data_IF_108877575076
#
_entry.id   IF_108877575076
#
_cell.length_a   1.000
_cell.length_b   1.000
_cell.length_c   1.000
_cell.angle_alpha   90.00
_cell.angle_beta   90.00
_cell.angle_gamma   90.00
#
_symmetry.space_group_name_H-M   'P 1'
#
loop_
_entity.id
_entity.type
_entity.pdbx_description
1 polymer ?
#
# COMPACT_ATOMS: atom_id res chain seq x y z
N UNK A 1 -66.64 -36.78 32.18
CA UNK A 1 -66.01 -37.08 31.05
C UNK A 1 -65.05 -35.87 30.33
N UNK A 2 -64.30 -35.41 30.90
CA UNK A 2 -63.54 -34.35 30.30
C UNK A 2 -62.96 -34.33 28.82
N UNK A 3 -63.36 -33.88 27.98
CA UNK A 3 -62.60 -34.27 26.87
C UNK A 3 -61.70 -32.74 26.87
N UNK A 4 -60.23 -32.86 26.93
CA UNK A 4 -59.14 -32.18 26.80
C UNK A 4 -59.11 -31.87 25.33
N UNK A 5 -59.27 -30.99 24.88
CA UNK A 5 -59.02 -30.46 23.92
C UNK A 5 -57.42 -30.14 23.43
N UNK A 6 -56.64 -30.88 22.93
CA UNK A 6 -55.49 -30.79 22.50
C UNK A 6 -54.99 -29.20 21.93
N UNK A 7 -53.50 -28.75 22.73
CA UNK A 7 -53.50 -27.48 21.08
C UNK A 7 -53.68 -27.39 20.10
N UNK A 8 -54.47 -26.22 19.39
CA UNK A 8 -54.71 -26.83 17.55
C UNK A 8 -53.51 -26.64 17.55
N UNK A 9 -52.69 -27.32 16.31
CA UNK A 9 -51.88 -27.22 15.62
C UNK A 9 -51.96 -26.30 14.42
N UNK A 10 -51.70 -24.67 14.89
CA UNK A 10 -51.41 -23.59 13.94
C UNK A 10 -50.32 -24.14 12.89
N UNK A 11 -50.90 -24.63 11.99
CA UNK A 11 -50.09 -24.71 10.47
C UNK A 11 -49.66 -23.55 9.82
N UNK A 12 -48.47 -23.24 9.55
CA UNK A 12 -47.81 -22.07 8.64
C UNK A 12 -48.49 -21.46 7.43
N UNK A 13 -49.06 -20.25 7.60
CA UNK A 13 -49.87 -20.06 6.14
C UNK A 13 -48.69 -19.93 5.05
N UNK A 14 -49.40 -20.06 3.68
CA UNK A 14 -48.22 -19.95 2.24
C UNK A 14 -47.66 -18.90 2.50
N UNK A 15 -48.85 -17.70 3.28
CA UNK A 15 -48.22 -16.29 3.07
C UNK A 15 -46.69 -16.05 4.17
N UNK A 16 -46.97 -16.61 4.65
CA UNK A 16 -45.76 -16.97 5.93
C UNK A 16 -44.43 -17.43 5.53
N UNK A 17 -44.32 -18.56 4.72
CA UNK A 17 -43.46 -18.90 3.96
C UNK A 17 -42.98 -18.50 2.73
N UNK A 18 -44.00 -17.64 2.03
CA UNK A 18 -43.41 -16.51 0.87
C UNK A 18 -42.52 -15.73 1.32
N UNK A 19 -43.21 -15.24 2.11
CA UNK A 19 -42.06 -14.16 3.01
C UNK A 19 -40.88 -14.49 4.06
N UNK A 20 -40.83 -15.69 4.57
CA UNK A 20 -39.93 -16.07 4.94
C UNK A 20 -38.85 -16.41 4.48
N UNK A 21 -38.87 -17.23 3.12
CA UNK A 21 -38.12 -17.06 2.01
C UNK A 21 -37.57 -16.16 1.51
N UNK A 22 -38.36 -15.20 1.07
CA UNK A 22 -38.21 -13.64 0.79
C UNK A 22 -37.04 -13.48 1.18
N UNK A 23 -37.29 -13.45 3.05
CA UNK A 23 -36.26 -12.18 3.98
C UNK A 23 -35.21 -13.28 4.12
N UNK A 24 -35.18 -14.93 4.38
CA UNK A 24 -34.36 -15.46 3.93
C UNK A 24 -33.03 -15.37 2.55
N UNK A 25 -33.63 -15.22 1.44
CA UNK A 25 -33.20 -15.53 -0.10
C UNK A 25 -32.50 -13.60 -0.09
N UNK A 26 -32.75 -12.55 1.03
CA UNK A 26 -32.76 -10.96 1.21
C UNK A 26 -30.88 -11.24 1.96
N UNK A 27 -31.51 -11.84 3.23
CA UNK A 27 -30.15 -12.19 4.06
C UNK A 27 -29.10 -12.52 3.56
N UNK A 28 -29.32 -13.87 2.11
CA UNK A 28 -28.11 -14.66 1.42
C UNK A 28 -27.26 -13.75 0.11
N UNK A 29 -28.13 -12.62 -0.12
CA UNK A 29 -27.43 -11.67 -1.00
C UNK A 29 -26.91 -11.00 -0.02
N UNK A 30 -26.99 -10.16 1.29
CA UNK A 30 -26.46 -9.61 1.62
C UNK A 30 -25.15 -9.98 2.01
N UNK A 31 -25.35 -11.12 2.55
CA UNK A 31 -24.20 -11.95 2.89
C UNK A 31 -22.90 -12.05 2.25
N UNK A 32 -23.51 -12.65 0.80
CA UNK A 32 -23.24 -12.82 -0.71
C UNK A 32 -22.03 -11.30 -0.91
N UNK A 33 -22.58 -10.24 -1.09
CA UNK A 33 -22.02 -8.70 -1.23
C UNK A 33 -20.95 -8.72 -0.40
N UNK A 34 -21.04 -9.06 1.32
CA UNK A 34 -20.20 -8.54 2.52
C UNK A 34 -18.91 -9.32 1.93
N UNK A 35 -19.12 -10.84 2.05
CA UNK A 35 -18.26 -11.59 1.67
C UNK A 35 -17.29 -11.29 0.78
N UNK A 36 -17.52 -11.23 -0.85
CA UNK A 36 -16.80 -10.85 -1.97
C UNK A 36 -16.23 -9.31 -1.58
N UNK A 37 -16.86 -8.13 -1.13
CA UNK A 37 -15.98 -7.23 -0.94
C UNK A 37 -14.84 -7.39 -0.26
N UNK A 38 -15.00 -8.39 0.56
CA UNK A 38 -13.65 -8.38 1.94
C UNK A 38 -12.60 -9.51 0.95
N UNK A 39 -12.90 -10.12 0.05
CA UNK A 39 -12.04 -11.05 -0.74
C UNK A 39 -11.00 -9.66 -1.78
N UNK A 40 -11.14 -8.73 -2.18
CA UNK A 40 -10.71 -7.79 -3.07
C UNK A 40 -10.07 -6.82 -2.26
N UNK A 41 -10.57 -6.51 -0.91
CA UNK A 41 -9.81 -5.79 0.22
C UNK A 41 -8.40 -6.56 0.58
N UNK A 42 -8.59 -7.64 0.94
CA UNK A 42 -7.27 -8.69 1.14
C UNK A 42 -6.35 -8.76 -0.06
N UNK A 43 -6.36 -8.56 -1.14
CA UNK A 43 -5.99 -8.83 -2.44
C UNK A 43 -5.55 -7.09 -2.83
N UNK A 44 -5.81 -6.33 -2.34
CA UNK A 44 -5.46 -5.01 -2.82
C UNK A 44 -4.81 -4.56 -1.73
N UNK A 45 -4.58 -5.21 -0.13
CA UNK A 45 -3.73 -4.57 0.98
C UNK A 45 -2.54 -5.28 0.37
N UNK A 46 -2.60 -6.94 0.07
CA UNK A 46 -1.47 -7.93 0.50
C UNK A 46 -0.56 -6.98 -1.35
N UNK A 47 -0.96 -6.85 -1.98
CA UNK A 47 0.01 -5.98 -3.34
C UNK A 47 0.11 -4.51 -2.70
N UNK A 48 -0.15 -3.75 -2.00
CA UNK A 48 0.29 -2.42 -1.12
C UNK A 48 1.21 -3.22 -0.30
N UNK A 49 1.10 -4.04 0.72
CA UNK A 49 2.59 -4.57 1.15
C UNK A 49 3.27 -4.97 0.54
N UNK A 50 3.20 -5.55 -0.56
CA UNK A 50 4.24 -5.83 -1.74
C UNK A 50 4.75 -5.01 -1.89
N UNK A 51 4.44 -3.89 -2.29
CA UNK A 51 5.00 -2.62 -2.83
C UNK A 51 6.01 -1.99 -1.54
N UNK A 52 5.16 -2.08 -0.36
CA UNK A 52 6.06 -1.08 0.25
C UNK A 52 7.46 -1.70 0.54
N UNK A 53 7.37 -3.24 0.59
CA UNK A 53 8.93 -4.33 0.87
C UNK A 53 9.62 -3.91 -0.46
N UNK A 54 8.76 -4.28 -1.33
CA UNK A 54 10.13 -3.88 -2.65
C UNK A 54 10.59 -2.11 -2.73
N UNK A 55 9.82 -0.89 -2.02
CA UNK A 55 10.23 -0.25 -1.87
C UNK A 55 11.38 0.38 -0.80
N UNK A 56 10.90 -0.53 0.13
CA UNK A 56 11.91 -0.80 1.07
C UNK A 56 13.53 -0.87 0.80
N UNK A 57 13.34 -2.66 -0.01
CA UNK A 57 14.45 -2.88 -0.55
C UNK A 57 15.18 -1.60 -1.58
N UNK A 58 14.87 -1.36 -2.54
CA UNK A 58 15.31 -0.08 -3.38
C UNK A 58 15.91 1.14 -2.36
N UNK A 59 15.36 1.40 -1.04
CA UNK A 59 15.78 2.53 -0.71
C UNK A 59 17.19 2.33 0.66
N UNK A 60 17.12 0.56 0.32
CA UNK A 60 17.89 -0.15 1.40
C UNK A 60 19.49 -0.13 0.48
N UNK A 61 19.21 -0.07 -1.16
CA UNK A 61 20.09 -0.76 -1.96
C UNK A 61 20.95 0.79 -1.94
N UNK A 62 20.32 1.72 -1.95
CA UNK A 62 20.56 3.36 -2.21
C UNK A 62 21.82 4.02 -0.87
N UNK A 63 22.64 4.17 -1.41
CA UNK A 63 24.05 3.94 -0.19
C UNK A 63 25.11 3.38 0.30
N UNK A 64 24.86 1.92 0.03
CA UNK A 64 25.33 1.45 0.33
C UNK A 64 26.55 0.74 -0.99
N UNK A 65 26.29 0.80 -1.91
CA UNK A 65 26.95 0.73 -3.60
C UNK A 65 26.39 2.03 -4.53
N UNK A 66 25.84 2.76 -4.47
CA UNK A 66 26.33 3.93 -5.24
C UNK A 66 26.39 5.30 -4.37
N UNK A 67 26.73 5.98 -4.57
CA UNK A 67 27.32 7.25 -4.81
C UNK A 67 25.83 8.13 -4.99
N UNK A 68 25.38 8.79 -4.07
CA UNK A 68 23.86 9.54 -4.11
C UNK A 68 24.04 11.16 -5.44
N UNK A 69 23.87 10.69 -6.56
CA UNK A 69 23.88 11.03 -7.62
C UNK A 69 22.41 11.49 -7.94
N UNK A 70 22.68 13.07 -8.30
CA UNK A 70 21.35 13.86 -8.36
C UNK A 70 20.50 12.98 -9.67
N UNK A 71 19.12 13.08 -9.56
CA UNK A 71 18.53 12.38 -10.89
C UNK A 71 17.57 11.56 -10.99
N UNK A 72 16.54 11.75 -11.85
CA UNK A 72 15.49 10.62 -11.62
C UNK A 72 15.77 9.02 -12.69
N UNK A 73 16.14 7.62 -11.79
CA UNK A 73 15.50 6.84 -12.80
C UNK A 73 14.63 6.04 -12.31
N UNK A 74 14.09 4.77 -13.26
CA UNK A 74 12.72 4.45 -13.55
C UNK A 74 13.22 2.97 -14.00
N UNK A 75 12.58 1.38 -14.02
CA UNK A 75 12.28 0.16 -14.53
C UNK A 75 10.77 -0.61 -13.86
N UNK A 76 11.26 -1.54 -14.21
CA UNK A 76 9.94 -2.77 -14.10
C UNK A 76 10.80 -3.54 -12.93
N UNK A 77 10.11 -3.82 -11.98
CA UNK A 77 10.60 -4.68 -11.00
C UNK A 77 9.81 -6.14 -10.81
N UNK A 78 9.39 -5.95 -11.77
CA UNK A 78 8.86 -7.54 -11.91
C UNK A 78 6.96 -7.84 -11.30
N UNK A 79 6.26 -8.93 -11.60
CA UNK A 79 4.76 -9.08 -11.37
C UNK A 79 3.85 -7.65 -11.50
N UNK A 80 4.56 -7.65 -12.73
CA UNK A 80 3.44 -6.10 -12.85
C UNK A 80 3.95 -4.66 -11.87
N UNK A 81 5.00 -4.69 -11.28
CA UNK A 81 5.35 -3.54 -10.43
C UNK A 81 6.42 -2.47 -11.24
N UNK A 82 6.16 -1.79 -10.78
CA UNK A 82 6.99 -0.50 -11.95
C UNK A 82 7.82 0.56 -10.32
N UNK A 83 9.18 0.21 -11.17
CA UNK A 83 10.01 1.53 -9.67
C UNK A 83 10.46 2.71 -10.41
N UNK A 84 9.90 3.89 -9.38
CA UNK A 84 10.93 5.16 -9.85
C UNK A 84 11.74 5.76 -8.56
N UNK A 85 12.89 6.25 -8.83
CA UNK A 85 13.32 6.70 -7.78
C UNK A 85 14.06 8.03 -8.19
N UNK A 86 14.11 8.87 -7.11
CA UNK A 86 14.35 10.56 -7.48
C UNK A 86 15.40 10.78 -6.25
N UNK A 87 16.25 11.03 -6.92
CA UNK A 87 17.24 12.04 -5.68
C UNK A 87 17.58 13.40 -5.87
N UNK A 88 16.80 14.19 -4.77
CA UNK A 88 17.24 15.74 -5.12
C UNK A 88 17.97 16.51 -3.93
N UNK A 89 18.36 17.55 -4.09
CA UNK A 89 19.44 18.47 -2.94
C UNK A 89 18.23 18.96 -2.56
N UNK A 90 18.21 18.78 -0.85
CA UNK A 90 17.14 19.26 -0.38
C UNK A 90 17.91 20.17 1.03
N UNK A 91 18.87 20.34 0.95
CA UNK A 91 19.68 21.51 2.12
C UNK A 91 21.09 21.11 1.93
N UNK A 92 21.86 22.14 1.51
CA UNK A 92 23.33 22.40 1.36
C UNK A 92 24.16 23.09 2.77
N UNK A 93 25.01 22.51 3.53
CA UNK A 93 25.83 23.35 4.48
C UNK A 93 27.03 23.56 4.21
N UNK A 94 27.24 25.29 4.08
CA UNK A 94 28.67 25.45 3.68
C UNK A 94 29.29 24.78 5.37
N UNK A 95 30.39 24.32 5.42
CA UNK A 95 31.06 24.13 6.70
C UNK A 95 32.26 24.68 6.65
N UNK A 96 32.26 26.30 7.41
CA UNK A 96 33.31 27.16 7.62
C UNK A 96 34.18 26.67 8.72
N UNK A 97 35.26 26.55 8.04
CA UNK A 97 36.04 26.00 8.92
C UNK A 97 36.94 26.99 9.30
N UNK A 98 37.26 27.15 11.02
CA UNK A 98 37.73 28.54 12.02
C UNK A 98 39.15 28.22 11.45
N UNK A 99 39.85 27.64 11.14
CA UNK A 99 41.47 27.07 10.83
C UNK A 99 41.58 26.47 9.27
N UNK A 100 41.18 26.90 8.37
CA UNK A 100 41.75 26.77 7.15
C UNK A 100 41.93 25.84 6.46
N UNK A 101 41.17 24.55 6.88
CA UNK A 101 41.52 23.37 6.41
C UNK A 101 40.13 22.82 5.80
N UNK A 102 40.27 22.89 4.55
CA UNK A 102 39.07 22.12 3.50
C UNK A 102 37.41 22.08 4.37
N UNK A 103 36.73 23.04 4.18
CA UNK A 103 34.98 22.48 4.01
C UNK A 103 34.53 21.51 3.51
N UNK A 104 34.48 20.77 4.42
CA UNK A 104 33.53 19.04 3.75
C UNK A 104 32.35 19.95 3.46
N UNK A 105 31.83 20.62 2.44
CA UNK A 105 30.19 20.41 1.70
C UNK A 105 29.58 19.11 2.35
N UNK A 106 28.58 19.17 3.38
CA UNK A 106 27.78 17.83 3.40
C UNK A 106 26.02 18.68 2.67
N UNK A 107 25.66 17.48 1.73
CA UNK A 107 24.57 17.94 1.10
C UNK A 107 23.56 16.73 1.44
N UNK A 108 22.55 17.34 1.96
CA UNK A 108 21.46 16.84 2.42
C UNK A 108 20.62 16.36 1.39
N UNK A 109 20.16 15.11 1.10
CA UNK A 109 19.44 14.50 -0.31
C UNK A 109 18.27 13.93 0.11
N UNK A 110 17.20 14.59 -0.61
CA UNK A 110 15.57 13.99 -0.51
C UNK A 110 15.52 12.88 -1.32
N UNK A 111 15.42 11.28 -1.08
CA UNK A 111 15.40 10.43 -1.42
C UNK A 111 13.75 9.53 -1.69
N UNK A 112 13.24 9.85 -2.67
CA UNK A 112 11.99 8.86 -3.13
C UNK A 112 12.33 8.00 -3.60
N UNK A 113 11.38 7.21 -3.17
CA UNK A 113 10.85 5.61 -4.13
C UNK A 113 9.82 5.48 -4.14
N UNK A 114 9.21 5.28 -5.70
CA UNK A 114 7.92 4.80 -5.75
C UNK A 114 7.99 3.56 -6.79
N UNK A 115 6.75 3.04 -6.07
CA UNK A 115 6.36 1.86 -6.38
C UNK A 115 4.66 1.89 -7.14
N UNK A 116 5.05 1.68 -8.31
CA UNK A 116 3.49 1.54 -8.78
C UNK A 116 3.16 0.41 -9.56
N UNK A 117 1.43 -0.07 -9.42
CA UNK A 117 1.19 -1.30 -10.00
C UNK A 117 -0.27 -1.10 -10.90
N UNK A 118 -0.54 -1.76 -11.62
CA UNK A 118 -2.26 -2.17 -12.10
C UNK A 118 -3.25 -2.75 -11.19
N UNK A 119 -4.12 -1.54 -10.71
CA UNK A 119 -5.00 -2.46 -9.98
C UNK A 119 -6.60 -2.22 -10.69
N UNK A 120 -7.34 -3.58 -11.05
CA UNK A 120 -8.45 -2.89 -11.79
C UNK A 120 -8.66 -1.52 -12.69
N UNK A 121 -7.66 -1.54 -13.57
CA UNK A 121 -7.79 -0.54 -14.71
C UNK A 121 -7.11 0.82 -13.96
N UNK A 122 -6.98 0.60 -12.75
CA UNK A 122 -6.36 1.49 -12.02
C UNK A 122 -4.84 1.92 -11.62
N UNK A 123 -4.25 2.86 -12.02
CA UNK A 123 -3.03 2.90 -11.73
C UNK A 123 -2.72 3.02 -10.05
N UNK A 124 -2.16 2.29 -9.09
CA UNK A 124 -2.21 2.47 -8.04
C UNK A 124 -0.21 2.94 -7.26
N UNK A 125 -0.13 3.38 -6.35
CA UNK A 125 1.53 3.73 -6.20
C UNK A 125 1.79 3.71 -5.05
N UNK A 126 2.72 3.43 -4.21
CA UNK A 126 3.12 3.93 -2.70
C UNK A 126 4.60 4.42 -2.91
N UNK A 127 4.52 5.37 -2.12
CA UNK A 127 5.52 6.31 -2.44
C UNK A 127 6.51 6.09 -0.77
N UNK A 128 7.90 5.93 -0.67
CA UNK A 128 8.65 6.16 -0.01
C UNK A 128 9.70 7.47 0.05
N UNK A 129 9.70 7.71 1.26
CA UNK A 129 10.91 9.38 1.23
C UNK A 129 11.71 8.92 2.41
N UNK A 130 13.17 9.59 2.39
CA UNK A 130 14.16 9.48 3.44
C UNK A 130 14.76 10.56 3.29
N UNK A 131 15.24 10.89 3.91
CA UNK A 131 16.94 11.97 4.09
C UNK A 131 18.04 11.19 4.46
N UNK A 132 19.00 11.75 3.07
CA UNK A 132 20.50 11.13 3.53
C UNK A 132 21.66 12.52 3.15
N UNK A 133 22.54 11.84 4.14
CA UNK A 133 23.73 12.69 3.85
C UNK A 133 24.41 12.49 2.75
N UNK A 134 24.94 13.11 1.60
CA UNK A 134 26.05 12.81 0.87
C UNK A 134 26.94 13.59 0.99
N UNK A 135 28.09 12.69 1.24
CA UNK A 135 29.63 13.67 1.02
C UNK A 135 29.93 14.08 -0.03
N UNK A 136 29.94 15.23 -0.69
CA UNK A 136 30.21 15.72 -1.89
C UNK A 136 31.78 15.53 -1.63
N UNK A 137 31.91 14.09 -2.75
CA UNK A 137 33.72 13.90 -3.16
C UNK A 137 33.57 15.38 -4.13
N UNK A 138 34.27 16.36 -4.20
CA UNK A 138 34.84 16.83 -5.34
C UNK A 138 35.77 16.10 -6.01
N UNK A 139 36.10 14.94 -6.99
CA UNK A 139 36.67 14.59 -8.07
C UNK A 139 36.88 15.56 -8.68
N UNK A 140 38.62 15.49 -8.74
CA UNK A 140 39.36 16.58 -9.29
C UNK A 140 39.42 15.86 -10.75
#
# INVERSE_FOLDING_TARGET
MSVRRGPAEAGFTLLEVVVAVAIAGLALVGMFQAGSGGLFAVDTAARAEEAVQRAQSHLAAIGRDAALIEGDSSGDDGGGYRWRLQVQPAAQRQGVAADGVTSQNTTLFSVRVSISWQSRGHERAVTLQTLRLGGGSTGS
#
